data_IF_823074458376
#
_entry.id   IF_823074458376
#
_cell.length_a   1.000
_cell.length_b   1.000
_cell.length_c   1.000
_cell.angle_alpha   90.00
_cell.angle_beta   90.00
_cell.angle_gamma   90.00
#
_symmetry.space_group_name_H-M   'P 1'
#
loop_
_entity.id
_entity.type
_entity.pdbx_description
1 polymer ?
#
# COMPACT_ATOMS: atom_id res chain seq x y z
N UNK A 1 -0.32 -31.34 -26.43
CA UNK A 1 0.85 -31.61 -26.61
C UNK A 1 1.24 -32.85 -26.95
N UNK A 2 2.14 -32.67 -26.63
CA UNK A 2 3.32 -33.68 -28.09
C UNK A 2 4.58 -34.18 -27.40
N UNK A 3 5.49 -35.46 -28.18
CA UNK A 3 6.85 -35.79 -27.56
C UNK A 3 7.29 -35.71 -28.77
N UNK A 4 9.19 -34.91 -28.93
CA UNK A 4 9.82 -34.72 -30.07
C UNK A 4 10.67 -36.04 -30.60
N UNK A 5 10.95 -36.25 -31.36
CA UNK A 5 12.50 -37.46 -31.66
C UNK A 5 13.15 -37.83 -30.39
N UNK A 6 13.79 -36.52 -30.35
CA UNK A 6 14.80 -36.53 -28.94
C UNK A 6 13.92 -36.98 -27.72
N UNK A 7 13.01 -37.07 -27.37
CA UNK A 7 12.23 -37.84 -26.30
C UNK A 7 11.36 -36.14 -25.46
N UNK A 8 11.75 -35.25 -25.72
CA UNK A 8 11.30 -33.88 -24.89
C UNK A 8 9.88 -33.89 -25.13
N UNK A 9 8.96 -33.12 -24.08
CA UNK A 9 7.60 -33.00 -24.11
C UNK A 9 8.01 -31.61 -24.33
N UNK A 10 6.53 -31.32 -25.10
CA UNK A 10 6.16 -30.04 -25.99
C UNK A 10 4.92 -29.55 -25.54
N UNK A 11 4.67 -28.83 -25.89
CA UNK A 11 2.89 -27.89 -25.35
C UNK A 11 2.82 -27.09 -26.73
N UNK A 12 1.81 -27.30 -27.63
CA UNK A 12 1.58 -26.35 -28.70
C UNK A 12 0.42 -25.65 -28.16
N UNK A 13 0.72 -24.16 -28.31
CA UNK A 13 0.03 -23.18 -28.09
C UNK A 13 -0.22 -21.85 -29.43
N UNK A 14 0.07 -22.42 -30.60
CA UNK A 14 -0.04 -21.98 -31.44
C UNK A 14 -1.52 -21.43 -31.87
N UNK A 15 -2.00 -22.15 -31.31
CA UNK A 15 -3.82 -21.88 -31.40
C UNK A 15 -4.09 -20.45 -30.28
N UNK A 16 -3.34 -20.09 -29.63
CA UNK A 16 -3.62 -19.02 -28.68
C UNK A 16 -2.92 -17.95 -29.04
N UNK A 17 -2.25 -17.95 -30.17
CA UNK A 17 -0.89 -16.87 -30.73
C UNK A 17 0.33 -17.45 -29.98
N UNK A 18 0.75 -18.08 -29.22
CA UNK A 18 1.60 -18.32 -28.79
C UNK A 18 3.13 -19.20 -29.07
N UNK A 19 3.72 -19.52 -28.74
CA UNK A 19 5.07 -20.04 -29.30
C UNK A 19 4.79 -21.60 -28.49
N UNK A 20 5.41 -22.91 -29.38
CA UNK A 20 5.40 -24.01 -28.56
C UNK A 20 6.27 -23.67 -27.37
N UNK A 21 5.95 -24.40 -26.12
CA UNK A 21 6.29 -24.36 -24.65
C UNK A 21 7.01 -25.49 -24.28
N UNK A 22 8.45 -25.60 -24.06
CA UNK A 22 9.33 -26.87 -23.90
C UNK A 22 8.54 -27.44 -21.78
N UNK A 23 7.82 -28.57 -21.96
CA UNK A 23 7.79 -28.90 -20.86
C UNK A 23 8.37 -29.79 -20.06
N UNK A 24 9.14 -30.70 -20.72
CA UNK A 24 10.15 -31.94 -20.19
C UNK A 24 11.26 -32.29 -21.08
N UNK A 25 12.30 -31.87 -20.56
CA UNK A 25 13.80 -32.27 -21.33
C UNK A 25 13.93 -33.63 -22.11
N UNK A 26 14.97 -33.81 -23.00
CA UNK A 26 14.89 -35.06 -23.42
C UNK A 26 15.01 -36.54 -22.64
N UNK A 27 15.94 -35.80 -21.62
CA UNK A 27 16.25 -36.61 -20.20
C UNK A 27 15.37 -36.68 -19.18
N UNK A 28 13.92 -36.03 -19.65
CA UNK A 28 12.75 -36.27 -18.53
C UNK A 28 12.79 -35.01 -17.62
N UNK A 29 14.01 -34.38 -17.74
CA UNK A 29 13.91 -33.45 -16.44
C UNK A 29 12.92 -32.30 -16.40
N UNK A 30 12.29 -31.92 -15.55
CA UNK A 30 10.91 -30.71 -15.61
C UNK A 30 11.92 -29.13 -15.74
N UNK A 31 10.97 -28.68 -16.37
CA UNK A 31 11.79 -27.51 -16.11
C UNK A 31 10.53 -26.10 -15.69
N UNK A 32 10.75 -25.13 -15.48
CA UNK A 32 10.38 -24.11 -14.79
C UNK A 32 8.94 -23.55 -14.63
N UNK A 33 8.35 -24.12 -15.93
CA UNK A 33 7.07 -24.33 -16.19
C UNK A 33 6.16 -25.44 -15.97
N UNK A 34 6.66 -26.93 -15.67
CA UNK A 34 6.30 -28.18 -15.26
C UNK A 34 6.30 -28.02 -13.80
N UNK A 35 7.51 -27.45 -12.91
CA UNK A 35 7.14 -27.07 -11.63
C UNK A 35 5.99 -26.53 -10.86
N UNK A 36 6.47 -25.35 -11.32
CA UNK A 36 5.06 -24.31 -11.38
C UNK A 36 3.23 -24.73 -11.79
N UNK A 37 3.23 -25.99 -12.82
CA UNK A 37 2.21 -26.28 -13.09
C UNK A 37 1.54 -27.38 -11.41
N UNK A 38 2.80 -28.16 -11.27
CA UNK A 38 2.77 -29.57 -9.83
C UNK A 38 2.85 -28.49 -8.57
N UNK A 39 3.46 -26.96 -8.56
CA UNK A 39 2.91 -26.34 -6.90
C UNK A 39 1.98 -25.79 -7.09
N UNK A 40 0.89 -25.32 -8.25
CA UNK A 40 -0.29 -24.44 -8.43
C UNK A 40 -1.19 -25.83 -8.20
N UNK A 41 -1.26 -27.06 -8.46
CA UNK A 41 -1.99 -28.46 -8.20
C UNK A 41 -1.91 -28.62 -6.96
N UNK A 42 -0.73 -28.93 -6.19
CA UNK A 42 -0.28 -28.87 -4.71
C UNK A 42 -0.99 -27.85 -4.08
N UNK A 43 -0.79 -26.99 -4.18
CA UNK A 43 -1.66 -25.20 -3.50
C UNK A 43 -3.41 -25.62 -3.26
N UNK A 44 -3.81 -25.70 -4.14
CA UNK A 44 -5.40 -26.32 -4.45
C UNK A 44 -5.60 -27.63 -3.81
N UNK A 45 -4.67 -28.37 -3.91
CA UNK A 45 -5.27 -29.49 -3.01
C UNK A 45 -5.04 -29.42 -1.29
N UNK A 46 -3.96 -28.43 -1.16
CA UNK A 46 -3.11 -28.66 0.01
C UNK A 46 -4.25 -27.45 1.17
N UNK A 47 -4.95 -26.72 0.19
CA UNK A 47 -5.50 -25.62 1.11
C UNK A 47 -6.86 -25.60 0.07
N UNK A 48 -8.19 -25.07 0.80
CA UNK A 48 -9.54 -24.58 0.50
C UNK A 48 -9.69 -23.21 -0.24
N UNK A 49 -8.72 -22.98 -1.19
CA UNK A 49 -8.54 -21.25 -1.77
C UNK A 49 -9.51 -21.46 -3.07
N UNK A 50 -10.06 -19.91 -2.90
CA UNK A 50 -10.36 -19.64 -4.07
C UNK A 50 -9.49 -19.34 -5.51
N UNK A 51 -8.95 -18.47 -5.28
CA UNK A 51 -8.00 -17.46 -5.95
C UNK A 51 -6.61 -17.82 -5.60
N UNK A 52 -5.53 -17.85 -6.38
CA UNK A 52 -4.09 -17.73 -6.53
C UNK A 52 -3.24 -16.72 -7.29
N UNK A 53 -3.08 -15.59 -6.38
CA UNK A 53 -2.44 -14.52 -6.62
C UNK A 53 -0.80 -14.83 -6.83
N UNK A 54 -0.27 -14.57 -7.74
CA UNK A 54 1.27 -14.50 -8.05
C UNK A 54 1.92 -13.27 -7.64
N UNK A 55 2.49 -12.63 -6.85
CA UNK A 55 2.84 -11.47 -7.04
C UNK A 55 4.46 -11.55 -7.50
N UNK A 56 4.67 -11.19 -8.75
CA UNK A 56 6.35 -11.17 -9.72
C UNK A 56 5.67 -10.20 -10.75
N UNK A 57 7.20 -9.78 -10.78
CA UNK A 57 7.71 -8.57 -11.79
C UNK A 57 7.01 -8.89 -13.23
N UNK A 58 6.89 -7.67 -13.89
CA UNK A 58 6.06 -7.64 -15.19
C UNK A 58 7.17 -8.48 -15.92
N UNK A 59 8.42 -8.46 -16.26
CA UNK A 59 8.99 -9.48 -16.96
C UNK A 59 8.74 -10.71 -16.73
N UNK A 60 7.84 -11.32 -15.92
CA UNK A 60 7.23 -12.86 -16.40
C UNK A 60 5.87 -12.53 -16.84
N UNK A 61 5.35 -11.61 -17.00
CA UNK A 61 3.72 -11.81 -17.85
C UNK A 61 3.59 -12.90 -18.81
N UNK A 62 4.59 -12.95 -19.85
CA UNK A 62 4.84 -13.82 -20.83
C UNK A 62 4.75 -15.80 -20.00
N UNK A 63 5.25 -15.60 -19.20
CA UNK A 63 5.11 -17.07 -18.19
C UNK A 63 4.00 -17.53 -17.35
N UNK A 64 3.36 -16.53 -16.88
CA UNK A 64 2.35 -17.06 -16.12
C UNK A 64 1.30 -16.35 -17.21
N UNK A 65 0.75 -15.86 -18.51
CA UNK A 65 -0.07 -16.29 -19.24
C UNK A 65 0.08 -17.92 -19.90
N UNK A 66 0.86 -17.65 -20.08
CA UNK A 66 0.95 -19.80 -20.81
C UNK A 66 0.94 -20.43 -19.64
N UNK A 67 1.44 -20.19 -18.48
CA UNK A 67 0.80 -21.28 -17.49
C UNK A 67 -0.56 -21.23 -17.38
N UNK A 68 -1.45 -20.14 -16.88
CA UNK A 68 -3.12 -20.06 -16.88
C UNK A 68 -3.15 -20.86 -18.26
N UNK A 69 -2.99 -20.78 -19.40
CA UNK A 69 -3.54 -21.26 -20.15
C UNK A 69 -3.26 -23.14 -20.11
N UNK A 70 -2.00 -23.53 -19.84
CA UNK A 70 -1.88 -24.63 -19.40
C UNK A 70 -2.20 -25.87 -18.83
N UNK A 71 -2.46 -24.72 -17.43
CA UNK A 71 -3.59 -25.38 -16.28
C UNK A 71 -5.11 -25.50 -16.90
N UNK A 72 -5.46 -24.63 -18.11
CA UNK A 72 -6.82 -24.79 -18.39
C UNK A 72 -6.80 -25.91 -19.25
N UNK A 73 -5.46 -26.01 -20.18
CA UNK A 73 -6.10 -27.35 -20.93
C UNK A 73 -5.66 -28.50 -20.25
N UNK A 74 -4.92 -28.63 -19.00
CA UNK A 74 -4.97 -29.71 -18.28
C UNK A 74 -6.34 -30.55 -17.42
N UNK A 75 -7.56 -29.47 -17.82
CA UNK A 75 -8.28 -29.68 -17.14
C UNK A 75 -8.56 -29.20 -15.31
N UNK A 76 -7.70 -28.50 -15.20
CA UNK A 76 -8.01 -27.72 -13.68
C UNK A 76 -9.17 -26.18 -14.02
N UNK A 77 -10.22 -26.39 -13.22
CA UNK A 77 -11.19 -25.48 -13.63
C UNK A 77 -10.82 -24.13 -12.86
N UNK A 78 -9.89 -23.73 -11.99
CA UNK A 78 -9.37 -22.86 -11.45
C UNK A 78 -7.95 -22.14 -12.08
N UNK A 79 -7.29 -23.26 -13.50
CA UNK A 79 -6.56 -22.58 -14.18
C UNK A 79 -6.93 -20.82 -14.89
N UNK A 80 -7.92 -21.13 -15.34
CA UNK A 80 -8.30 -19.13 -15.60
C UNK A 80 -8.22 -18.32 -14.72
N UNK A 81 -8.42 -18.45 -13.29
CA UNK A 81 -8.81 -17.69 -11.93
C UNK A 81 -7.52 -17.01 -11.31
N UNK A 82 -5.93 -17.88 -11.90
CA UNK A 82 -4.92 -17.59 -11.48
C UNK A 82 -4.86 -15.86 -11.92
N UNK A 83 -4.24 -15.05 -10.60
CA UNK A 83 -4.19 -13.55 -10.90
C UNK A 83 -2.44 -13.56 -11.10
N UNK A 84 -1.69 -12.74 -11.84
CA UNK A 84 -0.51 -12.66 -11.64
C UNK A 84 -1.07 -10.83 -11.64
N UNK A 85 -0.32 -10.80 -10.33
CA UNK A 85 -0.32 -9.46 -9.73
C UNK A 85 1.66 -8.99 -10.07
N UNK A 86 1.22 -8.52 -11.39
CA UNK A 86 2.51 -8.02 -12.04
C UNK A 86 2.85 -6.68 -11.73
N UNK A 87 4.05 -6.41 -11.06
CA UNK A 87 4.75 -5.58 -10.54
C UNK A 87 5.72 -4.45 -11.86
N UNK A 88 5.50 -3.14 -11.75
CA UNK A 88 6.95 -2.83 -12.80
C UNK A 88 8.17 -2.92 -11.65
N UNK A 89 9.29 -1.93 -12.70
CA UNK A 89 10.86 -2.21 -11.91
C UNK A 89 10.50 -0.70 -11.00
N UNK A 90 11.21 -1.15 -9.79
CA UNK A 90 11.40 0.07 -9.02
C UNK A 90 13.15 0.48 -9.39
N UNK A 91 13.08 1.59 -10.00
CA UNK A 91 14.86 2.61 -10.00
C UNK A 91 15.42 3.17 -9.14
N UNK A 92 16.48 3.07 -9.27
CA UNK A 92 16.89 4.34 -8.45
C UNK A 92 17.41 5.78 -9.13
N UNK A 93 17.71 6.71 -8.80
CA UNK A 93 18.36 8.16 -9.80
C UNK A 93 19.24 7.79 -10.37
N UNK A 94 20.00 7.29 -9.97
CA UNK A 94 21.45 6.32 -10.26
C UNK A 94 21.22 5.49 -11.53
N UNK A 95 19.81 4.79 -11.37
CA UNK A 95 19.64 3.93 -12.84
C UNK A 95 19.43 2.53 -12.31
N UNK A 96 19.33 2.01 -13.35
CA UNK A 96 18.72 0.23 -12.87
C UNK A 96 19.98 -0.33 -12.36
N UNK A 97 18.86 -1.12 -11.24
CA UNK A 97 19.58 -1.64 -9.76
C UNK A 97 19.73 -3.23 -11.04
N UNK A 98 21.20 -3.52 -11.28
CA UNK A 98 21.72 -4.96 -11.95
C UNK A 98 22.84 -5.53 -11.15
N UNK A 99 21.90 -6.68 -10.93
CA UNK A 99 22.96 -7.81 -9.65
C UNK A 99 23.75 -8.38 -10.38
N UNK A 100 24.31 -8.33 -11.57
CA UNK A 100 25.58 -8.87 -12.40
C UNK A 100 26.84 -7.86 -12.71
N UNK A 101 26.12 -6.09 -12.43
CA UNK A 101 27.48 -5.30 -12.15
C UNK A 101 27.59 -4.54 -11.09
N UNK A 102 27.07 -5.09 -9.61
CA UNK A 102 27.46 -5.04 -8.31
C UNK A 102 26.46 -3.49 -8.07
N UNK A 103 25.61 -3.48 -8.89
CA UNK A 103 24.80 -2.31 -8.55
C UNK A 103 23.17 -2.52 -8.00
N UNK A 104 23.51 -3.64 -6.74
CA UNK A 104 22.27 -3.93 -6.53
C UNK A 104 22.24 -3.24 -4.51
N UNK A 105 20.88 -2.49 -4.49
CA UNK A 105 20.87 -2.05 -3.25
C UNK A 105 20.07 -3.12 -2.37
N UNK A 106 20.74 -3.34 -1.30
CA UNK A 106 19.79 -4.28 -0.32
C UNK A 106 19.26 -3.22 0.59
N UNK A 107 18.25 -4.24 0.39
CA UNK A 107 16.11 -3.80 1.12
C UNK A 107 16.60 -3.50 2.35
N UNK A 108 17.64 -4.51 3.28
CA UNK A 108 18.19 -3.76 4.80
C UNK A 108 18.86 -2.42 5.11
N UNK A 109 19.41 -2.42 3.57
CA UNK A 109 20.23 -1.25 3.81
C UNK A 109 19.75 0.32 3.60
N UNK A 110 19.26 -0.25 2.40
CA UNK A 110 17.76 0.64 2.36
C UNK A 110 16.56 1.22 3.46
N UNK A 111 16.12 0.35 4.08
CA UNK A 111 15.48 0.35 5.02
C UNK A 111 16.14 1.53 6.36
N UNK A 112 17.56 0.96 6.40
CA UNK A 112 18.53 1.18 7.40
C UNK A 112 18.55 3.21 6.93
N UNK A 113 18.80 3.16 6.45
CA UNK A 113 19.14 4.51 5.57
C UNK A 113 17.81 5.94 5.79
N UNK A 114 16.36 4.73 5.30
CA UNK A 114 15.27 5.38 5.09
C UNK A 114 14.94 6.20 7.08
N UNK A 115 15.17 4.90 7.55
CA UNK A 115 15.05 5.27 9.23
C UNK A 115 15.78 6.13 10.03
N UNK A 116 17.32 6.24 9.01
CA UNK A 116 18.29 7.43 9.75
C UNK A 116 17.68 8.64 9.57
N UNK A 117 17.28 8.81 7.84
CA UNK A 117 17.30 9.80 7.29
C UNK A 117 15.83 10.41 8.15
N UNK A 118 14.41 9.76 7.93
CA UNK A 118 13.28 10.36 9.31
C UNK A 118 13.68 10.66 10.11
N UNK A 119 14.93 9.93 11.38
CA UNK A 119 15.17 10.40 12.22
C UNK A 119 15.75 11.90 12.62
N UNK A 120 16.74 11.99 11.37
CA UNK A 120 17.56 13.62 11.28
C UNK A 120 16.05 14.52 10.84
N UNK A 121 15.96 14.38 9.88
CA UNK A 121 14.79 15.44 9.66
C UNK A 121 13.38 15.66 10.68
N UNK A 122 12.97 14.16 11.59
CA UNK A 122 12.18 14.59 12.60
C UNK A 122 12.64 15.49 13.61
N UNK A 123 14.05 15.06 13.83
CA UNK A 123 14.14 15.90 14.96
C UNK A 123 14.74 17.37 14.53
N UNK A 124 15.57 17.77 13.30
CA UNK A 124 15.33 18.80 13.29
C UNK A 124 14.29 20.15 13.05
N UNK A 125 13.27 18.97 12.94
CA UNK A 125 11.90 19.73 13.14
C UNK A 125 11.65 20.00 13.97
N UNK A 126 11.59 19.52 14.91
CA UNK A 126 11.44 19.34 16.51
C UNK A 126 10.44 18.53 16.74
N UNK A 127 10.18 17.42 16.19
CA UNK A 127 9.23 16.80 16.11
C UNK A 127 9.08 15.41 17.40
N UNK A 128 10.57 15.28 17.83
CA UNK A 128 11.02 14.13 18.66
C UNK A 128 11.24 15.13 20.19
N UNK A 129 10.88 16.41 19.87
CA UNK A 129 11.82 17.38 21.31
C UNK A 129 10.76 16.50 22.79
N UNK A 130 9.36 16.00 22.65
CA UNK A 130 8.99 15.69 23.70
C UNK A 130 8.78 14.23 23.82
N UNK A 131 9.62 13.64 23.42
CA UNK A 131 9.93 12.17 22.84
C UNK A 131 10.73 11.06 23.98
N UNK A 132 10.71 10.18 24.40
CA UNK A 132 12.35 9.46 24.96
C UNK A 132 12.97 8.75 23.88
N UNK A 133 14.11 8.18 24.07
CA UNK A 133 14.74 8.03 23.15
C UNK A 133 14.11 6.46 22.47
N UNK A 134 13.19 5.94 23.33
CA UNK A 134 12.90 4.71 23.03
C UNK A 134 11.25 4.85 21.99
N UNK A 135 10.43 5.95 22.62
CA UNK A 135 10.36 6.10 21.94
C UNK A 135 10.15 7.31 20.00
N UNK A 136 11.53 7.85 20.48
CA UNK A 136 11.82 8.90 19.17
C UNK A 136 12.53 7.34 17.73
N UNK A 137 13.54 6.36 18.25
CA UNK A 137 13.47 5.37 17.44
C UNK A 137 12.53 4.63 16.59
N UNK A 138 10.88 4.31 18.10
CA UNK A 138 10.17 3.47 17.28
C UNK A 138 9.07 4.23 15.85
N UNK A 139 8.84 6.15 16.71
CA UNK A 139 8.67 6.97 15.90
C UNK A 139 9.42 7.04 14.27
N UNK A 140 10.69 6.82 14.38
CA UNK A 140 11.75 7.45 13.23
C UNK A 140 11.58 5.95 12.11
N UNK A 141 11.51 4.75 13.44
CA UNK A 141 11.21 3.21 11.84
C UNK A 141 9.78 3.29 11.69
N UNK A 142 8.68 4.00 11.95
CA UNK A 142 7.23 4.18 11.81
C UNK A 142 7.40 4.87 10.22
N UNK A 143 7.94 5.84 10.39
CA UNK A 143 8.07 7.38 9.59
C UNK A 143 8.66 6.76 8.73
N UNK A 144 10.35 6.57 8.59
CA UNK A 144 11.16 5.58 7.45
C UNK A 144 10.32 4.69 6.49
N UNK A 145 10.11 3.21 7.75
CA UNK A 145 9.21 2.61 6.51
C UNK A 145 8.07 2.98 6.19
N UNK A 146 7.21 3.84 6.60
CA UNK A 146 6.34 4.65 6.14
C UNK A 146 6.50 5.68 4.57
N UNK A 147 7.05 6.29 4.63
CA UNK A 147 8.24 6.89 3.97
C UNK A 147 8.28 5.84 2.44
N UNK A 148 9.28 4.56 2.94
CA UNK A 148 9.68 3.62 1.73
C UNK A 148 7.99 3.23 0.90
N UNK A 149 7.19 2.47 2.35
CA UNK A 149 5.87 1.72 1.09
C UNK A 149 4.97 2.72 0.61
N UNK A 150 4.84 3.94 1.39
CA UNK A 150 3.68 4.78 0.50
C UNK A 150 4.12 4.95 -0.69
N UNK A 151 5.63 5.79 -1.05
CA UNK A 151 6.12 6.27 -2.28
C UNK A 151 6.08 5.21 -3.37
N UNK A 152 6.19 3.90 -2.65
CA UNK A 152 6.16 2.64 -3.64
C UNK A 152 4.73 2.19 -4.01
N UNK A 153 3.99 2.49 -2.62
CA UNK A 153 2.36 1.91 -3.07
C UNK A 153 1.12 3.10 -3.83
N UNK A 154 1.55 4.51 -3.45
CA UNK A 154 1.31 5.61 -4.45
C UNK A 154 0.84 5.03 -5.97
N UNK A 155 2.14 4.50 -6.28
CA UNK A 155 1.92 4.63 -7.88
C UNK A 155 1.31 3.01 -8.45
N UNK A 156 0.37 3.00 -9.43
CA UNK A 156 0.33 1.81 -9.75
C UNK A 156 0.74 0.62 -10.44
N UNK A 157 0.84 -0.11 -9.43
CA UNK A 157 1.96 -1.69 -9.25
C UNK A 157 2.21 -1.92 -10.82
N UNK A 158 1.80 -1.74 -11.55
CA UNK A 158 2.03 -1.94 -13.10
C UNK A 158 2.97 -0.91 -14.11
N UNK A 159 3.13 -0.19 -13.43
CA UNK A 159 3.93 1.34 -13.92
C UNK A 159 5.48 0.81 -13.47
N UNK A 160 6.39 1.29 -13.64
CA UNK A 160 8.01 1.39 -13.52
C UNK A 160 8.16 2.95 -13.01
N UNK A 161 8.75 3.14 -12.10
CA UNK A 161 8.80 3.76 -11.13
C UNK A 161 10.39 4.26 -10.74
N UNK A 162 10.46 5.72 -10.49
CA UNK A 162 11.97 5.76 -9.85
C UNK A 162 12.17 6.19 -8.59
N UNK A 163 12.56 5.78 -7.51
CA UNK A 163 12.30 5.72 -5.93
C UNK A 163 13.60 6.87 -5.40
N UNK A 164 13.01 7.75 -4.93
CA UNK A 164 13.84 8.77 -4.52
C UNK A 164 13.78 8.60 -2.34
N UNK A 165 14.76 8.71 -1.98
CA UNK A 165 14.35 8.43 -0.58
C UNK A 165 14.70 10.11 -0.16
N UNK A 166 15.11 11.17 -0.66
CA UNK A 166 15.09 12.30 -0.19
C UNK A 166 13.01 12.79 -0.16
N UNK A 167 13.04 12.50 -1.26
CA UNK A 167 11.31 13.42 -1.71
C UNK A 167 10.59 12.43 -0.83
N UNK A 168 10.91 11.06 -0.87
CA UNK A 168 9.72 10.20 0.18
C UNK A 168 9.41 10.35 1.36
N UNK A 169 10.86 11.23 2.25
CA UNK A 169 10.56 11.72 3.92
C UNK A 169 9.69 12.87 4.06
N UNK A 170 9.75 13.69 2.62
CA UNK A 170 8.83 15.12 2.85
C UNK A 170 7.72 15.19 3.25
N UNK A 171 7.92 16.29 4.58
CA UNK A 171 6.34 16.02 5.20
C UNK A 171 5.56 17.45 4.79
N UNK A 172 5.65 17.80 3.75
CA UNK A 172 4.40 18.73 2.71
C UNK A 172 4.21 18.12 1.86
N UNK A 173 4.63 16.80 1.18
CA UNK A 173 4.28 16.30 -0.13
C UNK A 173 2.91 15.08 -0.41
N UNK A 174 2.95 14.51 -1.02
CA UNK A 174 2.37 13.60 -1.39
C UNK A 174 3.16 12.03 -1.08
N UNK A 175 3.32 12.13 0.69
CA UNK A 175 4.50 11.43 1.47
C UNK A 175 3.93 10.69 2.50
N UNK A 176 4.48 9.53 2.93
CA UNK A 176 3.78 8.69 3.90
C UNK A 176 4.18 9.77 5.17
N UNK A 177 5.04 10.43 5.54
CA UNK A 177 5.03 11.34 6.90
C UNK A 177 4.48 12.52 7.10
N UNK A 178 3.93 12.83 5.42
CA UNK A 178 2.62 13.90 5.76
C UNK A 178 1.10 13.46 5.75
N UNK A 179 1.02 11.92 5.89
CA UNK A 179 -0.22 11.62 6.29
C UNK A 179 0.18 11.55 7.92
N UNK A 180 0.77 10.41 8.05
CA UNK A 180 1.69 10.10 9.20
C UNK A 180 1.25 11.11 10.39
N UNK A 181 2.47 12.70 9.91
CA UNK A 181 1.74 13.58 10.76
C UNK A 181 0.62 13.85 10.94
N UNK A 182 -0.39 13.93 9.78
CA UNK A 182 -2.13 14.61 9.98
C UNK A 182 -2.87 13.62 11.25
N UNK A 183 -1.97 12.26 11.01
CA UNK A 183 -3.12 11.65 12.11
C UNK A 183 -2.17 12.07 13.39
N UNK A 184 -1.44 11.93 14.10
CA UNK A 184 -0.59 12.43 14.95
C UNK A 184 -0.76 14.21 15.43
N UNK A 185 -1.40 14.86 14.35
CA UNK A 185 -1.99 16.14 14.92
C UNK A 185 -3.69 15.56 15.50
N UNK A 186 -4.19 14.98 14.74
CA UNK A 186 -5.44 14.76 15.14
C UNK A 186 -5.55 14.28 16.44
N UNK A 187 -4.90 13.25 16.84
CA UNK A 187 -4.28 12.54 18.44
C UNK A 187 -4.31 14.04 18.88
N UNK A 188 -3.25 15.14 18.99
CA UNK A 188 -2.94 15.29 19.70
C UNK A 188 -4.01 16.69 20.24
N UNK A 189 -5.38 16.86 18.85
CA UNK A 189 -6.01 17.78 18.92
C UNK A 189 -7.56 17.23 20.15
N UNK A 190 -7.45 15.62 19.62
CA UNK A 190 -8.39 14.84 20.61
C UNK A 190 -7.52 14.71 22.16
N UNK A 191 -6.32 14.21 22.51
CA UNK A 191 -5.65 14.58 23.66
C UNK A 191 -6.20 15.56 24.63
N UNK A 192 -5.39 17.20 24.28
CA UNK A 192 -5.82 18.41 24.64
C UNK A 192 -7.33 18.85 25.10
N UNK A 193 -8.57 18.23 24.12
CA UNK A 193 -9.91 18.00 24.22
C UNK A 193 -10.26 17.61 25.64
N UNK A 194 -9.59 15.98 25.68
CA UNK A 194 -9.61 15.69 26.55
C UNK A 194 -9.16 16.07 28.27
N UNK A 195 -7.63 16.43 28.27
CA UNK A 195 -6.89 17.19 29.18
C UNK A 195 -7.40 18.31 29.71
N UNK A 196 -8.42 19.00 28.80
CA UNK A 196 -9.22 20.40 28.84
C UNK A 196 -10.67 20.30 29.68
N UNK A 197 -11.35 18.78 29.19
CA UNK A 197 -12.45 18.26 30.30
C UNK A 197 -13.38 18.34 29.64
N UNK A 198 -13.21 17.91 28.04
CA UNK A 198 -14.17 18.09 27.12
C UNK A 198 -14.18 16.23 27.01
N UNK A 199 -15.71 16.14 27.50
CA UNK A 199 -15.85 14.54 27.01
C UNK A 199 -16.88 14.68 25.48
N UNK A 200 -16.27 13.47 24.55
CA UNK A 200 -16.71 13.55 23.76
C UNK A 200 -17.97 12.68 23.74
N UNK A 201 -19.45 13.41 22.96
CA UNK A 201 -20.58 12.32 22.93
C UNK A 201 -20.13 11.27 21.87
N UNK A 202 -20.73 10.05 22.17
CA UNK A 202 -20.82 8.90 20.78
C UNK A 202 -21.10 9.44 19.78
N UNK A 203 -22.33 10.44 19.39
CA UNK A 203 -22.99 10.71 18.02
C UNK A 203 -22.99 12.33 18.16
N UNK A 204 -23.27 12.94 17.14
CA UNK A 204 -22.93 14.48 16.57
C UNK A 204 -24.58 14.92 16.64
N UNK A 205 -24.90 15.95 17.34
CA UNK A 205 -25.84 16.34 17.20
C UNK A 205 -26.36 16.78 15.50
N UNK A 206 -27.68 16.16 15.57
CA UNK A 206 -28.17 16.38 14.07
C UNK A 206 -28.55 18.26 13.80
N UNK A 207 -29.18 18.56 14.32
CA UNK A 207 -29.13 20.14 14.33
C UNK A 207 -28.17 21.18 14.19
N UNK A 208 -27.09 20.55 14.07
CA UNK A 208 -25.54 21.52 13.31
C UNK A 208 -25.34 21.82 12.30
N UNK A 209 -25.66 23.29 11.66
CA UNK A 209 -25.59 23.95 10.71
C UNK A 209 -24.01 23.62 9.82
N UNK A 210 -23.55 22.36 8.94
CA UNK A 210 -22.58 22.42 8.63
C UNK A 210 -22.38 23.39 7.43
N UNK A 211 -20.75 23.48 7.45
CA UNK A 211 -20.24 24.39 6.43
C UNK A 211 -20.16 23.46 5.07
N UNK A 212 -19.30 23.89 3.97
CA UNK A 212 -19.08 23.25 2.78
C UNK A 212 -18.13 22.35 2.86
N UNK A 213 -17.20 22.42 3.45
CA UNK A 213 -15.76 21.80 3.75
C UNK A 213 -16.27 20.30 4.95
N UNK A 214 -17.24 20.94 5.75
CA UNK A 214 -17.38 19.76 7.01
C UNK A 214 -18.27 18.43 6.16
N UNK A 215 -19.17 18.91 5.38
CA UNK A 215 -20.01 18.18 4.32
C UNK A 215 -18.58 16.84 3.00
N UNK A 216 -17.95 18.24 2.55
CA UNK A 216 -17.24 17.33 2.18
C UNK A 216 -16.22 15.75 2.23
N UNK A 217 -15.78 16.57 3.90
CA UNK A 217 -15.40 15.69 4.53
C UNK A 217 -15.71 14.24 5.27
N UNK A 218 -17.25 14.16 5.14
CA UNK A 218 -18.11 13.37 5.81
C UNK A 218 -17.98 12.66 4.45
N UNK A 219 -18.71 13.02 3.31
CA UNK A 219 -18.88 12.75 1.80
C UNK A 219 -17.71 12.06 1.81
N UNK A 220 -16.72 12.48 1.69
CA UNK A 220 -15.14 11.50 1.38
C UNK A 220 -15.38 10.21 2.29
N UNK A 221 -15.63 10.62 3.73
CA UNK A 221 -15.67 9.40 4.37
C UNK A 221 -16.22 8.55 3.75
N UNK A 222 -17.62 8.26 4.19
CA UNK A 222 -18.90 8.23 3.08
C UNK A 222 -18.34 7.05 2.24
N UNK A 223 -16.96 7.11 1.16
CA UNK A 223 -16.76 6.37 -0.03
C UNK A 223 -15.49 4.94 0.50
N UNK A 224 -14.93 5.39 1.54
CA UNK A 224 -13.75 4.54 1.96
C UNK A 224 -14.41 3.27 1.65
N UNK A 225 -15.46 2.63 2.31
CA UNK A 225 -15.69 1.10 2.01
C UNK A 225 -16.18 0.52 0.29
N UNK A 226 -16.19 2.07 -0.38
CA UNK A 226 -16.53 1.89 -1.80
C UNK A 226 -14.98 1.69 -2.32
N UNK A 227 -14.13 2.61 -1.37
CA UNK A 227 -12.34 2.73 -2.07
C UNK A 227 -11.46 1.46 -1.80
N UNK A 228 -12.03 0.99 -0.62
CA UNK A 228 -11.41 -0.35 -0.62
C UNK A 228 -11.73 -1.63 -1.37
N UNK A 229 -13.36 -1.48 -1.57
CA UNK A 229 -13.83 -2.60 -2.07
C UNK A 229 -13.03 -2.73 -3.62
N UNK A 230 -12.97 -1.35 -4.48
CA UNK A 230 -12.28 -1.11 -5.37
C UNK A 230 -10.47 -1.90 -5.47
N UNK A 231 -9.94 -0.96 -4.62
CA UNK A 231 -8.79 -1.32 -4.25
C UNK A 231 -7.96 -3.07 -4.44
N UNK A 232 -9.10 -4.02 -3.83
CA UNK A 232 -8.92 -5.14 -3.73
C UNK A 232 -9.85 -5.70 -4.95
N UNK A 233 -10.77 -5.27 -5.69
CA UNK A 233 -11.12 -5.56 -6.89
C UNK A 233 -10.04 -5.80 -8.12
N UNK A 234 -9.60 -4.38 -7.59
CA UNK A 234 -8.47 -4.53 -8.71
C UNK A 234 -7.03 -4.46 -8.63
N UNK A 235 -6.76 -5.39 -7.38
CA UNK A 235 -5.48 -5.42 -6.69
C UNK A 235 -4.24 -3.92 -7.35
N UNK A 236 -4.91 -3.34 -6.63
CA UNK A 236 -4.46 -1.71 -6.57
C UNK A 236 -4.19 -1.01 -5.18
N UNK A 237 -3.19 -1.20 -4.62
CA UNK A 237 -2.92 -0.42 -3.34
C UNK A 237 -3.10 0.56 -3.64
N UNK A 238 -2.48 1.44 -4.73
CA UNK A 238 -2.66 2.51 -5.34
C UNK A 238 -3.46 3.46 -4.85
N UNK A 239 -4.84 3.19 -4.93
CA UNK A 239 -6.21 3.21 -4.95
C UNK A 239 -6.76 4.17 -3.73
N UNK A 240 -6.15 2.77 -2.73
CA UNK A 240 -6.18 3.68 -1.05
C UNK A 240 -5.26 4.71 -0.85
N UNK A 241 -4.16 4.33 -1.28
CA UNK A 241 -3.21 5.29 -1.20
C UNK A 241 -3.18 7.12 -1.13
N UNK A 242 -3.56 7.00 -2.96
CA UNK A 242 -4.00 8.02 -2.82
C UNK A 242 -5.66 8.70 -2.57
N UNK A 243 -6.53 7.78 -2.48
CA UNK A 243 -7.40 8.67 -1.13
C UNK A 243 -7.37 8.73 -0.12
N UNK A 244 -6.43 8.34 1.10
CA UNK A 244 -5.64 8.87 2.19
C UNK A 244 -5.23 9.73 2.02
N UNK A 245 -4.45 9.97 0.78
CA UNK A 245 -3.96 11.32 0.77
C UNK A 245 -4.50 12.95 0.59
N UNK A 246 -5.52 12.61 -0.27
CA UNK A 246 -6.88 14.09 -0.87
C UNK A 246 -7.43 13.71 0.59
N UNK A 247 -7.69 12.73 1.44
CA UNK A 247 -8.56 12.95 3.02
C UNK A 247 -8.11 14.29 3.73
N UNK A 248 -6.33 13.75 4.06
CA UNK A 248 -5.62 13.81 4.57
C UNK A 248 -5.65 15.62 4.22
N UNK A 249 -5.20 15.89 2.88
CA UNK A 249 -4.90 17.10 2.17
C UNK A 249 -6.20 17.69 2.64
N UNK A 250 -7.48 17.46 2.76
CA UNK A 250 -8.93 18.14 2.53
C UNK A 250 -8.98 18.42 4.02
N UNK A 251 -8.50 17.31 4.90
CA UNK A 251 -8.66 17.50 6.27
C UNK A 251 -7.15 18.78 6.85
N UNK A 252 -6.63 18.75 6.51
CA UNK A 252 -5.56 19.90 6.47
C UNK A 252 -5.75 21.27 6.21
N UNK A 253 -6.58 21.45 5.14
CA UNK A 253 -7.62 22.64 4.85
C UNK A 253 -8.80 23.18 5.70
N UNK A 254 -9.70 22.05 6.20
CA UNK A 254 -10.16 22.27 7.06
C UNK A 254 -9.65 22.71 8.25
N UNK A 255 -9.11 21.98 8.67
CA UNK A 255 -8.17 22.41 10.15
C UNK A 255 -7.28 23.46 9.99
N UNK A 256 -7.01 24.06 8.77
CA UNK A 256 -6.31 25.42 8.51
C UNK A 256 -7.90 26.19 9.18
N UNK A 257 -8.75 26.34 8.47
CA UNK A 257 -9.86 27.58 8.68
C UNK A 257 -10.61 27.25 9.42
N UNK A 258 -10.96 26.21 10.19
CA UNK A 258 -11.40 25.92 11.36
C UNK A 258 -10.71 26.06 12.63
N UNK A 259 -11.29 26.81 13.55
CA UNK A 259 -10.65 26.79 14.91
C UNK A 259 -11.40 25.17 15.90
N UNK A 260 -10.87 23.96 15.98
CA UNK A 260 -11.36 22.89 16.53
C UNK A 260 -12.03 23.42 18.03
N UNK A 261 -10.23 23.66 18.88
CA UNK A 261 -10.86 23.75 19.96
C UNK A 261 -10.99 25.04 20.79
N UNK A 262 -11.47 26.18 19.85
CA UNK A 262 -11.24 27.17 20.71
C UNK A 262 -12.62 27.69 19.99
N UNK A 263 -13.69 26.73 19.33
CA UNK A 263 -14.57 26.93 18.97
C UNK A 263 -15.84 27.51 20.34
N UNK A 264 -16.80 28.37 20.36
CA UNK A 264 -17.52 28.77 21.80
C UNK A 264 -18.62 27.88 21.72
N UNK A 265 -18.85 27.55 20.40
CA UNK A 265 -20.60 26.60 20.30
C UNK A 265 -19.96 25.37 20.47
N UNK A 266 -20.66 24.70 21.54
CA UNK A 266 -20.29 23.41 21.55
C UNK A 266 -20.60 22.52 21.27
N UNK A 267 -22.15 22.60 20.97
CA UNK A 267 -22.06 21.60 19.42
C UNK A 267 -21.61 21.33 18.17
N UNK A 268 -21.14 22.99 17.42
CA UNK A 268 -19.79 22.92 16.63
C UNK A 268 -18.67 22.21 16.83
N UNK A 269 -17.80 22.47 17.85
CA UNK A 269 -16.91 21.92 18.91
C UNK A 269 -17.06 20.28 18.80
N UNK A 270 -17.98 20.04 19.55
CA UNK A 270 -18.50 18.59 19.45
C UNK A 270 -18.21 17.99 18.07
N UNK A 271 -18.98 18.45 17.65
CA UNK A 271 -19.54 17.93 15.86
C UNK A 271 -17.64 17.67 15.09
N UNK A 272 -17.11 18.76 15.32
CA UNK A 272 -15.98 19.09 15.03
C UNK A 272 -14.90 17.80 15.25
N UNK A 273 -14.99 17.96 16.62
CA UNK A 273 -13.86 16.69 17.35
C UNK A 273 -14.36 15.34 16.92
N UNK A 274 -15.93 14.77 16.92
CA UNK A 274 -15.95 13.18 16.11
C UNK A 274 -15.52 13.36 14.37
N UNK A 275 -15.78 14.58 13.79
CA UNK A 275 -15.68 14.19 12.60
C UNK A 275 -13.78 13.64 12.43
N UNK A 276 -13.03 15.34 13.45
CA UNK A 276 -11.85 14.84 13.39
C UNK A 276 -11.23 13.00 13.67
N UNK A 277 -11.69 12.72 15.12
CA UNK A 277 -11.60 11.15 15.31
C UNK A 277 -12.04 10.13 14.04
N UNK A 278 -13.25 10.48 13.50
CA UNK A 278 -13.66 9.75 12.26
C UNK A 278 -12.60 10.12 10.93
N UNK A 279 -12.40 10.90 10.85
CA UNK A 279 -10.83 11.13 9.66
C UNK A 279 -9.68 10.44 10.32
N UNK A 280 -9.01 10.33 11.99
CA UNK A 280 -7.96 9.58 12.05
C UNK A 280 -8.48 8.37 12.27
N UNK A 281 -9.37 7.81 12.70
CA UNK A 281 -9.89 6.25 12.18
C UNK A 281 -9.54 5.36 11.04
N UNK A 282 -10.21 6.55 9.57
CA UNK A 282 -10.05 5.85 8.22
C UNK A 282 -8.59 6.14 7.75
N UNK A 283 -7.73 7.57 8.56
CA UNK A 283 -6.49 7.08 8.19
C UNK A 283 -5.46 5.93 8.68
N UNK A 284 -5.49 5.52 10.09
CA UNK A 284 -4.88 4.69 10.63
C UNK A 284 -5.65 3.17 9.69
N UNK A 285 -7.05 3.10 9.43
CA UNK A 285 -7.28 1.99 9.06
C UNK A 285 -6.90 1.67 7.48
N UNK A 286 -7.06 2.84 6.82
CA UNK A 286 -6.33 2.86 4.99
C UNK A 286 -4.87 2.55 5.14
N UNK A 287 -4.44 2.97 6.02
CA UNK A 287 -2.66 3.28 6.08
C UNK A 287 -2.46 1.75 6.60
N UNK A 288 -3.06 0.95 7.53
CA UNK A 288 -2.86 -0.18 8.45
C UNK A 288 -3.17 -1.16 6.78
N UNK A 289 -4.25 -1.05 6.17
CA UNK A 289 -4.00 -1.94 5.03
C UNK A 289 -3.31 -2.04 3.67
N UNK A 290 -2.09 -1.24 3.42
CA UNK A 290 -1.12 -0.49 3.32
C UNK A 290 0.55 -1.34 3.84
N UNK A 291 -0.01 -2.10 5.10
CA UNK A 291 1.16 -2.07 5.96
C UNK A 291 1.81 -1.13 6.57
N UNK A 292 1.22 -0.12 6.63
CA UNK A 292 1.43 1.06 7.12
C UNK A 292 1.38 1.82 8.46
N UNK A 293 2.16 1.64 9.82
CA UNK A 293 2.02 2.10 10.73
C UNK A 293 2.11 3.94 10.97
N UNK A 294 1.13 4.30 11.66
CA UNK A 294 0.91 5.84 11.60
C UNK A 294 0.79 5.75 13.33
N UNK A 295 2.18 6.78 13.58
CA UNK A 295 2.36 7.39 15.19
C UNK A 295 1.12 8.34 15.76
N UNK A 296 0.61 7.97 16.82
CA UNK A 296 -0.38 9.20 17.82
C UNK A 296 0.80 10.19 18.42
N UNK A 297 1.49 10.16 18.48
CA UNK A 297 2.67 11.74 18.73
C UNK A 297 3.37 11.57 17.44
N UNK A 298 3.83 12.79 17.20
CA UNK A 298 4.94 13.25 16.40
C UNK A 298 5.48 14.88 16.37
#
# INVERSE_FOLDING_TARGET
MYRKEDGSVWADLTAEGLDHKLLLRADGTSVYMTQDIGTAKLRFQDYPIDKMVYVVGNEQNYHFQVLSILLDKLGFSWGKDLVHFSYGMVELPEGKMKSREGTVVDADDLIEEMVNTARETSSELGKLDDCTPEEADAISNMVGLGALKYFILKVDPRKNMTFNPKESIDFNGNTGPFIQYTHARICSVLRKAAESGIVLPETANEKVVLSDKEISLIQNLSEFPAVVSEAGSQFSPAIIANYIYDLVKEYNQFYHDFSILREENTEIRNFRLILSRNVAKVIKTGMSLLGIDVPDRM
#
